data_IF_083355833652
#
_entry.id   IF_083355833652
#
_cell.length_a   1.000
_cell.length_b   1.000
_cell.length_c   1.000
_cell.angle_alpha   90.00
_cell.angle_beta   90.00
_cell.angle_gamma   90.00
#
_symmetry.space_group_name_H-M   'P 1'
#
loop_
_entity.id
_entity.type
_entity.pdbx_description
1 polymer ?
#
# COMPACT_ATOMS: atom_id res chain seq x y z
N UNK A 1 -11.93 7.70 -0.57
CA UNK A 1 -11.02 6.71 -0.91
C UNK A 1 -9.42 7.37 -1.16
N UNK A 2 -8.54 7.23 -0.19
CA UNK A 2 -7.48 7.56 -0.47
C UNK A 2 -6.37 6.83 -1.10
N UNK A 3 -5.18 7.24 -1.16
CA UNK A 3 -4.17 6.00 -1.99
C UNK A 3 -3.84 5.32 -1.41
N UNK A 4 -3.51 5.18 -0.31
CA UNK A 4 -3.12 3.87 0.68
C UNK A 4 -4.51 3.18 0.56
N UNK A 5 -5.74 3.38 0.64
CA UNK A 5 -6.80 2.55 0.67
C UNK A 5 -6.91 2.05 -0.90
N UNK A 6 -6.87 2.46 -1.96
CA UNK A 6 -6.92 2.07 -2.95
C UNK A 6 -6.19 1.27 -3.45
N UNK A 7 -4.66 1.59 -2.94
CA UNK A 7 -3.35 0.16 -2.43
C UNK A 7 -3.90 -0.93 -2.27
N UNK A 8 -4.24 -0.73 -1.30
CA UNK A 8 -4.78 -2.09 -0.04
C UNK A 8 -6.31 -2.76 -0.88
N UNK A 9 -7.12 -1.84 -1.18
CA UNK A 9 -8.40 -2.88 -2.39
C UNK A 9 -7.42 -3.20 -3.67
N UNK A 10 -6.83 -2.58 -4.19
CA UNK A 10 -6.02 -3.55 -5.31
C UNK A 10 -5.47 -5.16 -5.08
N UNK A 11 -4.68 -4.62 -3.53
CA UNK A 11 -3.48 -5.86 -3.05
C UNK A 11 -4.87 -6.99 -2.81
N UNK A 12 -5.71 -6.32 -2.66
CA UNK A 12 -6.84 -7.85 -1.37
C UNK A 12 -7.80 -8.22 -2.71
N UNK A 13 -8.29 -7.37 -4.46
CA UNK A 13 -8.45 -8.07 -5.31
C UNK A 13 -7.49 -8.71 -5.58
N UNK A 14 -5.92 -8.53 -6.33
CA UNK A 14 -5.13 -9.84 -6.51
C UNK A 14 -4.77 -10.90 -5.63
N UNK A 15 -5.14 -10.74 -4.16
CA UNK A 15 -5.28 -11.98 -3.30
C UNK A 15 -6.06 -12.81 -3.38
N UNK A 16 -7.75 -12.04 -3.63
CA UNK A 16 -8.92 -12.51 -3.91
C UNK A 16 -8.52 -13.61 -5.66
N UNK A 17 -8.16 -12.43 -6.68
CA UNK A 17 -7.70 -13.85 -7.77
C UNK A 17 -6.48 -14.70 -7.84
N UNK A 18 -5.80 -14.49 -6.95
CA UNK A 18 -4.78 -15.80 -6.73
C UNK A 18 -5.50 -17.20 -5.93
N UNK A 19 -6.58 -16.81 -5.23
CA UNK A 19 -6.87 -17.25 -4.29
C UNK A 19 -7.99 -18.77 -5.48
N UNK A 20 -8.55 -17.75 -6.78
CA UNK A 20 -9.36 -18.37 -7.39
C UNK A 20 -8.98 -18.93 -8.66
N UNK A 21 -7.56 -18.75 -8.73
CA UNK A 21 -6.81 -19.09 -10.30
C UNK A 21 -5.89 -20.39 -9.85
N UNK A 22 -6.09 -21.69 -10.75
CA UNK A 22 -5.81 -23.19 -10.63
C UNK A 22 -4.70 -23.11 -10.93
N UNK A 23 -4.10 -21.64 -11.97
CA UNK A 23 -3.01 -22.08 -12.82
C UNK A 23 -1.90 -21.42 -12.31
N UNK A 24 -0.88 -21.83 -11.91
CA UNK A 24 -0.22 -21.83 -10.70
C UNK A 24 1.22 -20.70 -11.08
N UNK A 25 1.10 -20.89 -12.44
CA UNK A 25 1.66 -19.19 -12.71
C UNK A 25 0.97 -17.94 -13.21
N UNK A 26 -0.37 -18.21 -13.26
CA UNK A 26 -1.19 -17.06 -13.10
C UNK A 26 -1.33 -16.71 -11.15
N UNK A 27 -1.13 -17.99 -10.50
CA UNK A 27 -0.96 -17.69 -9.07
C UNK A 27 -0.30 -16.76 -8.61
N UNK A 28 0.97 -16.98 -8.97
CA UNK A 28 2.46 -16.40 -8.77
C UNK A 28 2.12 -14.94 -9.27
N UNK A 29 1.83 -14.63 -10.17
CA UNK A 29 1.57 -13.52 -11.13
C UNK A 29 0.58 -12.39 -9.88
N UNK A 30 -0.32 -13.13 -9.69
CA UNK A 30 -1.61 -12.56 -8.54
C UNK A 30 -0.76 -12.06 -7.61
N UNK A 31 -0.04 -12.99 -7.07
CA UNK A 31 0.06 -12.85 -5.31
C UNK A 31 1.71 -11.95 -5.91
N UNK A 32 2.89 -11.71 -6.62
CA UNK A 32 3.74 -11.16 -6.81
C UNK A 32 2.98 -9.13 -6.87
N UNK A 33 1.78 -9.56 -7.85
CA UNK A 33 0.85 -8.37 -7.87
C UNK A 33 0.62 -7.65 -6.71
N UNK A 34 0.05 -8.14 -5.50
CA UNK A 34 -0.34 -7.97 -4.23
C UNK A 34 0.18 -7.50 -3.46
N UNK A 35 2.17 -7.95 -3.52
CA UNK A 35 3.22 -7.21 -3.28
C UNK A 35 3.54 -6.29 -3.28
N UNK A 36 3.31 -6.35 -4.38
CA UNK A 36 3.70 -4.60 -5.25
C UNK A 36 2.54 -3.57 -4.63
N UNK A 37 1.44 -4.08 -4.32
CA UNK A 37 0.26 -3.01 -4.07
C UNK A 37 0.36 -2.68 -2.22
N UNK A 38 0.76 -3.80 -1.74
CA UNK A 38 0.75 -3.70 -0.07
C UNK A 38 2.40 -2.63 0.34
N UNK A 39 3.07 -3.23 -0.50
CA UNK A 39 4.49 -2.49 -0.52
C UNK A 39 4.11 -0.67 -0.75
N UNK A 40 3.80 -0.81 -1.52
CA UNK A 40 3.24 1.38 -2.05
C UNK A 40 2.49 1.40 -0.45
N UNK A 41 1.25 0.49 -0.57
CA UNK A 41 0.66 1.33 0.70
C UNK A 41 1.08 1.58 1.76
N UNK A 42 2.09 0.89 2.28
CA UNK A 42 3.00 0.56 3.48
C UNK A 42 4.07 1.95 3.27
N UNK A 43 4.52 2.15 2.02
CA UNK A 43 5.57 3.42 1.44
C UNK A 43 4.47 4.82 1.96
N UNK A 44 3.56 4.36 1.43
CA UNK A 44 2.65 5.96 1.05
C UNK A 44 2.47 5.93 2.93
N UNK A 45 2.10 4.79 3.69
CA UNK A 45 1.76 5.22 4.92
C UNK A 45 2.83 6.15 5.94
N UNK A 46 4.29 5.46 5.37
CA UNK A 46 5.61 6.15 6.16
C UNK A 46 5.77 7.40 5.60
N UNK A 47 5.20 7.82 4.21
CA UNK A 47 5.42 9.10 3.47
C UNK A 47 4.30 10.00 4.16
N UNK A 48 3.18 9.54 4.74
CA UNK A 48 2.33 10.40 5.45
C UNK A 48 2.84 10.91 6.78
N UNK A 49 3.26 9.54 7.84
CA UNK A 49 3.66 9.88 9.11
C UNK A 49 4.87 10.63 9.03
N UNK A 50 6.03 10.83 8.22
CA UNK A 50 7.05 11.79 8.03
C UNK A 50 6.49 13.16 7.85
N UNK A 51 5.78 13.33 6.44
CA UNK A 51 4.89 14.72 6.24
C UNK A 51 4.74 14.88 7.87
N UNK A 52 3.70 14.60 8.29
CA UNK A 52 3.01 15.10 9.83
C UNK A 52 4.16 15.34 10.87
N UNK A 53 5.04 14.55 11.05
CA UNK A 53 6.43 14.93 11.94
C UNK A 53 6.94 16.17 11.46
N UNK A 54 7.33 16.63 10.31
CA UNK A 54 7.86 17.37 10.08
C UNK A 54 7.02 18.93 9.93
N UNK A 55 5.44 18.68 9.92
CA UNK A 55 4.60 19.91 10.34
C UNK A 55 4.62 19.74 11.44
N UNK A 56 4.48 19.12 12.67
CA UNK A 56 4.85 19.32 13.57
C UNK A 56 6.04 19.61 14.36
N UNK A 57 7.16 19.53 13.50
CA UNK A 57 8.47 20.26 13.96
C UNK A 57 8.39 22.01 13.43
N UNK A 58 8.24 22.15 12.33
CA UNK A 58 8.00 23.60 11.46
C UNK A 58 7.44 24.31 12.58
N UNK A 59 5.94 23.75 13.45
CA UNK A 59 5.31 24.77 14.14
C UNK A 59 5.80 24.76 15.42
N UNK A 60 6.63 24.03 15.99
CA UNK A 60 6.89 23.94 17.41
C UNK A 60 8.60 25.12 17.18
N UNK A 61 8.90 24.85 15.94
CA UNK A 61 10.18 26.13 15.65
C UNK A 61 9.63 27.41 15.53
N UNK A 62 8.60 27.81 15.48
CA UNK A 62 7.84 29.39 14.73
C UNK A 62 7.20 29.88 16.30
N UNK A 63 7.68 29.04 17.04
CA UNK A 63 6.69 29.57 18.25
C UNK A 63 7.89 29.68 19.58
#
# INVERSE_FOLDING_TARGET
>A
MTTIETYRANAAAQRAAAEKTNLPNRRDMHQRSAITWETMARAAEETQGRAQVNLAAKASAAA
#
